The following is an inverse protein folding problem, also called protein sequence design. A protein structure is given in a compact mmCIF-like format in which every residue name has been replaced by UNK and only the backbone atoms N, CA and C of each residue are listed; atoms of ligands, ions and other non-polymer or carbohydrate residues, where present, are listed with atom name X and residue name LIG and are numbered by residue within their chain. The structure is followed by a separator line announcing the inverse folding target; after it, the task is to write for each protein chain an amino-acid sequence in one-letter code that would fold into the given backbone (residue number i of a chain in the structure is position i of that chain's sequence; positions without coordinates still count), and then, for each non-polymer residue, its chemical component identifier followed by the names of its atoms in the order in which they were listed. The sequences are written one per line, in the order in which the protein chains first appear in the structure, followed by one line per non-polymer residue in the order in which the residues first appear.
data_IF_187362440498
#
_entry.id   IF_187362440498
#
_cell.length_a   1.000
_cell.length_b   1.000
_cell.length_c   1.000
_cell.angle_alpha   90.00
_cell.angle_beta   90.00
_cell.angle_gamma   90.00
#
_symmetry.space_group_name_H-M   'P 1'
#
loop_
_entity.id
_entity.type
_entity.pdbx_description
1 polymer ?
#
# COMPACT_ATOMS: atom_id res chain seq x y z
N UNK A 1 5.46 10.92 -13.12
CA UNK A 1 5.14 11.06 -11.62
C UNK A 1 3.19 10.84 -11.86
N UNK A 2 3.50 9.62 -11.23
CA UNK A 2 1.92 9.38 -11.38
C UNK A 2 0.89 9.45 -10.65
N UNK A 3 0.82 10.50 -9.61
CA UNK A 3 0.16 10.85 -8.79
C UNK A 3 -0.16 10.09 -7.66
N UNK A 4 -0.20 8.84 -8.21
CA UNK A 4 -0.59 7.97 -7.13
C UNK A 4 0.29 7.72 -5.63
N UNK A 5 -0.98 7.43 -4.78
CA UNK A 5 -0.30 7.13 -2.80
C UNK A 5 -0.49 5.92 -2.81
N UNK A 6 0.62 5.38 -2.22
CA UNK A 6 1.00 3.94 -1.66
C UNK A 6 0.79 4.05 -0.34
N UNK A 7 -0.23 3.33 0.21
CA UNK A 7 -0.96 3.72 1.44
C UNK A 7 -0.62 2.16 2.51
N UNK A 8 0.59 1.80 3.52
CA UNK A 8 0.64 0.83 4.04
C UNK A 8 -0.67 0.61 5.21
N UNK A 9 -1.26 -0.49 5.03
CA UNK A 9 -2.10 -1.08 6.13
C UNK A 9 -2.02 -2.51 6.06
N UNK A 10 -2.29 -2.67 8.11
CA UNK A 10 -2.30 -3.75 8.54
C UNK A 10 -3.79 -4.05 8.88
N UNK A 11 -4.25 -5.39 8.46
CA UNK A 11 -5.41 -5.88 8.28
C UNK A 11 -5.12 -7.27 8.80
N UNK A 12 -6.21 -7.84 10.51
CA UNK A 12 -6.10 -9.13 10.55
C UNK A 12 -4.38 -9.54 11.02
N UNK A 13 -3.71 -8.83 11.26
CA UNK A 13 -1.95 -9.39 11.11
C UNK A 13 -1.34 -8.90 10.21
N UNK A 14 -2.19 -9.19 8.66
CA UNK A 14 -1.00 -9.25 7.16
C UNK A 14 -1.17 -7.20 6.95
N UNK A 15 -0.03 -7.18 6.40
CA UNK A 15 0.73 -6.46 5.96
C UNK A 15 0.11 -6.44 4.16
N UNK A 16 -0.80 -4.81 3.54
CA UNK A 16 -1.15 -4.91 2.56
C UNK A 16 -0.82 -3.25 1.96
N UNK A 17 -0.36 -3.41 0.92
CA UNK A 17 0.06 -1.64 0.38
C UNK A 17 -0.79 -1.56 -0.83
N UNK A 18 -2.16 -0.68 -0.54
CA UNK A 18 -3.35 0.10 -0.61
C UNK A 18 -2.51 0.94 -1.94
N UNK A 19 -2.92 1.05 -3.15
CA UNK A 19 -2.89 2.01 -4.21
C UNK A 19 -3.67 2.79 -4.53
N UNK A 20 -3.71 4.07 -4.54
CA UNK A 20 -5.03 5.08 -4.41
C UNK A 20 -4.29 5.88 -5.37
N UNK A 21 -5.65 6.34 -5.88
CA UNK A 21 -5.54 7.89 -6.90
C UNK A 21 -5.46 9.02 -6.04
N UNK A 22 -4.99 10.04 -6.48
CA UNK A 22 -5.16 11.46 -6.15
C UNK A 22 -6.73 11.70 -5.12
N UNK A 23 -7.70 11.38 -6.19
CA UNK A 23 -8.80 11.30 -5.79
C UNK A 23 -9.65 10.39 -4.77
N UNK A 24 -8.61 9.56 -4.34
CA UNK A 24 -8.50 8.49 -3.07
C UNK A 24 -9.35 6.89 -3.25
N UNK A 25 -9.39 7.47 -4.79
CA UNK A 25 -9.98 5.56 -5.36
C UNK A 25 -9.03 4.67 -5.20
N UNK A 26 -9.20 3.51 -4.98
CA UNK A 26 -8.18 2.53 -4.70
C UNK A 26 -8.32 1.66 -6.06
N UNK A 27 -7.16 1.61 -6.51
CA UNK A 27 -6.94 0.94 -7.94
C UNK A 27 -6.26 -0.07 -8.04
N UNK A 28 -5.63 -0.39 -6.59
CA UNK A 28 -5.11 -1.74 -6.73
C UNK A 28 -4.54 -1.97 -5.29
N UNK A 29 -3.83 -3.59 -4.68
CA UNK A 29 -3.17 -3.52 -4.24
C UNK A 29 -2.51 -4.40 -3.71
N UNK A 30 -1.37 -4.48 -3.25
CA UNK A 30 -0.25 -5.37 -3.13
C UNK A 30 -0.53 -6.34 -1.61
N UNK A 31 -0.33 -7.38 -1.54
CA UNK A 31 -0.32 -8.41 -0.46
C UNK A 31 1.08 -8.75 -0.52
N UNK A 32 1.94 -8.21 1.15
CA UNK A 32 3.33 -8.40 1.39
C UNK A 32 3.64 -10.18 1.51
N UNK A 33 2.41 -10.61 1.93
CA UNK A 33 2.25 -12.12 2.37
C UNK A 33 2.25 -13.23 1.41
N UNK A 34 1.56 -12.59 0.26
CA UNK A 34 1.42 -13.68 -1.12
C UNK A 34 2.44 -13.07 -2.20
N UNK A 35 3.16 -11.86 -1.53
CA UNK A 35 3.60 -11.38 -2.81
C UNK A 35 3.17 -11.08 -4.17
N UNK A 36 1.51 -11.00 -4.36
CA UNK A 36 1.16 -10.63 -5.10
C UNK A 36 0.50 -9.22 -5.18
N UNK A 37 0.25 -8.88 -6.47
CA UNK A 37 -0.13 -7.38 -6.95
C UNK A 37 -1.84 -7.62 -7.42
N UNK A 38 -2.66 -7.03 -6.55
CA UNK A 38 -4.32 -7.07 -6.94
C UNK A 38 -4.90 -6.11 -8.05
N UNK A 39 -4.85 -5.56 -8.94
CA UNK A 39 -5.22 -4.94 -9.68
C UNK A 39 -6.95 -4.86 -10.08
N UNK A 40 -7.36 -3.39 -9.35
CA UNK A 40 -8.46 -3.12 -9.57
C UNK A 40 -8.87 -2.68 -10.71
N UNK A 41 -8.03 -1.77 -11.45
CA UNK A 41 -8.37 -1.56 -12.98
C UNK A 41 -6.88 -1.50 -13.39
N UNK A 42 -6.96 -2.22 -14.52
CA UNK A 42 -5.98 -3.06 -15.99
C UNK A 42 -5.46 -0.92 -16.33
N UNK A 43 -6.36 -0.46 -16.41
CA UNK A 43 -5.97 0.19 -17.34
C UNK A 43 -5.38 1.49 -16.72
N UNK A 44 -4.94 1.11 -15.45
CA UNK A 44 -3.53 1.93 -14.83
C UNK A 44 -2.35 1.31 -14.41
N UNK A 45 -2.27 -0.07 -14.56
CA UNK A 45 -1.60 -1.23 -14.48
C UNK A 45 0.52 -0.33 -14.41
N UNK A 46 0.96 0.24 -15.44
CA UNK A 46 1.89 0.67 -15.45
C UNK A 46 2.32 1.85 -14.69
N UNK A 47 0.86 2.57 -14.29
CA UNK A 47 1.22 3.73 -13.16
C UNK A 47 1.04 2.98 -12.02
N UNK A 48 0.73 2.02 -11.61
CA UNK A 48 0.37 1.18 -10.53
C UNK A 48 1.94 0.19 -9.96
N UNK A 49 2.46 -0.32 -11.17
CA UNK A 49 4.04 -0.98 -10.79
C UNK A 49 5.00 0.24 -10.91
N UNK A 50 5.16 1.53 -11.45
CA UNK A 50 5.87 2.46 -11.18
C UNK A 50 5.59 2.84 -9.85
N UNK A 51 4.41 2.81 -9.24
CA UNK A 51 4.18 3.36 -7.84
C UNK A 51 4.83 2.74 -7.00
N UNK A 52 4.36 1.40 -7.02
CA UNK A 52 4.62 0.07 -5.79
C UNK A 52 6.23 -0.05 -5.95
N UNK A 53 7.15 0.30 -7.11
CA UNK A 53 8.40 0.34 -7.48
C UNK A 53 9.25 1.21 -7.03
N UNK A 54 8.85 2.52 -7.21
CA UNK A 54 9.20 3.50 -5.58
C UNK A 54 8.60 3.02 -4.54
N UNK A 55 7.75 2.81 -3.99
CA UNK A 55 6.99 2.49 -2.89
C UNK A 55 7.90 1.57 -2.22
N UNK A 56 8.62 0.72 -2.43
CA UNK A 56 9.08 -0.48 -2.10
C UNK A 56 10.25 0.08 -0.91
N UNK A 57 9.54 1.09 -0.24
CA UNK A 57 10.37 1.34 0.93
C UNK A 57 10.25 0.83 2.21
N UNK A 58 12.08 -0.02 2.53
CA UNK A 58 12.67 -0.34 3.76
C UNK A 58 12.47 -1.58 4.25
N UNK A 59 12.74 -2.09 5.34
CA UNK A 59 12.60 -3.36 5.87
C UNK A 59 11.36 -3.47 6.64
N UNK A 60 10.32 -4.47 6.45
CA UNK A 60 8.92 -4.57 7.24
C UNK A 60 9.84 -5.13 8.57
N UNK A 61 10.18 -4.51 9.92
CA UNK A 61 9.96 -4.79 10.95
C UNK A 61 8.73 -5.21 11.31
N UNK A 62 8.86 -6.62 10.88
CA UNK A 62 7.23 -7.16 11.47
C UNK A 62 7.65 -7.34 13.13
N UNK A 63 6.73 -6.17 13.62
CA UNK A 63 6.70 -6.11 15.23
C UNK A 63 5.52 -7.08 14.88
N UNK A 64 6.24 -8.48 16.14
CA UNK A 64 5.71 -9.20 16.55
C UNK A 64 4.69 -8.39 17.57
N UNK A 65 2.95 -8.73 17.64
CA UNK A 65 2.55 -8.06 18.83
C UNK A 65 1.17 -8.00 18.63
N UNK A 66 0.15 -8.40 18.51
CA UNK A 66 -1.69 -8.65 18.15
C UNK A 66 -1.95 -7.23 18.99
N UNK A 67 -2.68 -7.19 18.62
CA UNK A 67 -4.06 -5.64 18.74
C UNK A 67 -3.95 -4.51 17.97
N UNK A 68 -4.88 -3.76 17.44
CA UNK A 68 -5.18 -2.64 16.65
C UNK A 68 -4.41 -1.68 17.54
N UNK A 69 -3.89 -1.62 16.92
CA UNK A 69 -2.73 -0.02 17.10
C UNK A 69 -3.36 0.66 16.19
N UNK A 70 -3.35 2.44 16.61
CA UNK A 70 -4.03 3.09 15.51
C UNK A 70 -3.20 3.43 14.11
N UNK A 71 -4.19 3.84 13.39
CA UNK A 71 -3.66 4.07 11.99
C UNK A 71 -2.74 5.31 11.94
N UNK A 72 -1.51 5.20 11.37
CA UNK A 72 -0.57 5.93 11.78
C UNK A 72 -0.88 7.44 10.59
N UNK A 73 -1.01 8.31 11.82
CA UNK A 73 -1.31 9.68 11.69
C UNK A 73 -0.25 9.87 10.33
N UNK A 74 -0.52 10.13 9.01
CA UNK A 74 0.57 11.23 8.05
C UNK A 74 -0.09 12.23 7.89
N UNK A 75 0.13 13.15 8.63
CA UNK A 75 0.60 14.89 9.13
C UNK A 75 1.50 15.22 9.89
N UNK A 76 2.65 16.11 9.19
CA UNK A 76 2.42 17.62 8.81
C UNK A 76 2.91 18.59 9.79
N UNK A 77 3.88 19.28 9.14
CA UNK A 77 4.77 20.45 10.01
C UNK A 77 6.36 20.26 10.40
#
# INVERSE_FOLDING_TARGET
MSGLRVIPTWRHGQERLYVCLEDGRNIAWYDREAARINLLSADREEDVLEALGRGRSGPARGGRGGGAGPAPRWGGG
#
